data_IF_299902428352
#
_entry.id   IF_299902428352
#
_cell.length_a   1.000
_cell.length_b   1.000
_cell.length_c   1.000
_cell.angle_alpha   90.00
_cell.angle_beta   90.00
_cell.angle_gamma   90.00
#
_symmetry.space_group_name_H-M   'P 1'
#
loop_
_entity.id
_entity.type
_entity.pdbx_description
1 polymer ?
#
# COMPACT_ATOMS: atom_id res chain seq x y z
N UNK A 1 4.37 12.90 31.49
CA UNK A 1 5.35 13.27 31.26
C UNK A 1 5.96 12.10 30.50
N UNK A 2 6.37 11.98 29.58
CA UNK A 2 6.90 10.93 28.78
C UNK A 2 8.31 11.42 29.43
N UNK A 3 9.53 10.63 30.09
CA UNK A 3 10.80 10.60 30.05
C UNK A 3 11.72 10.88 28.77
N UNK A 4 12.15 12.17 28.44
CA UNK A 4 13.13 12.23 27.06
C UNK A 4 14.14 11.65 27.49
N UNK A 5 14.71 10.38 26.85
CA UNK A 5 15.74 9.93 27.03
C UNK A 5 17.20 10.89 26.17
N UNK A 6 18.18 10.83 27.15
CA UNK A 6 19.57 12.06 26.52
C UNK A 6 20.38 10.70 26.23
N UNK A 7 21.81 11.36 26.06
CA UNK A 7 22.80 11.09 25.38
C UNK A 7 24.13 11.43 26.77
N UNK A 8 25.31 10.39 27.38
CA UNK A 8 25.76 10.77 27.88
C UNK A 8 26.20 12.79 28.32
N UNK A 9 26.19 13.06 26.65
CA UNK A 9 26.82 14.61 26.67
C UNK A 9 25.61 15.42 26.62
N UNK A 10 24.29 14.77 27.58
CA UNK A 10 23.57 15.86 27.57
C UNK A 10 22.62 16.32 26.43
N UNK A 11 22.94 15.38 25.20
CA UNK A 11 21.83 16.03 24.05
C UNK A 11 20.95 15.09 24.17
N UNK A 12 19.55 15.26 23.63
CA UNK A 12 17.92 14.24 23.79
C UNK A 12 18.42 13.65 22.97
N UNK A 13 18.77 12.20 22.82
CA UNK A 13 18.75 10.92 21.66
C UNK A 13 17.69 11.44 20.86
N UNK A 14 17.90 11.37 19.61
CA UNK A 14 17.44 11.80 18.51
C UNK A 14 18.39 11.24 17.36
N UNK A 15 17.67 10.99 15.83
CA UNK A 15 18.09 9.95 15.10
C UNK A 15 19.42 10.86 14.62
N UNK A 16 19.02 12.34 14.74
CA UNK A 16 20.17 13.21 14.32
C UNK A 16 21.40 13.03 15.08
N UNK A 17 21.51 12.85 16.44
CA UNK A 17 22.73 12.89 17.12
C UNK A 17 23.32 11.00 17.29
N UNK A 18 22.90 10.59 16.52
CA UNK A 18 23.18 8.73 16.57
C UNK A 18 24.28 9.11 15.79
N UNK A 19 25.53 7.79 16.15
CA UNK A 19 26.85 7.84 15.37
C UNK A 19 26.63 6.47 14.15
N UNK A 20 27.40 6.38 13.61
CA UNK A 20 27.01 5.35 12.29
C UNK A 20 26.55 3.67 12.68
N UNK A 21 26.87 3.64 13.76
CA UNK A 21 26.78 2.59 14.40
C UNK A 21 25.42 2.56 14.92
N UNK A 22 24.89 2.91 15.58
CA UNK A 22 23.61 3.01 15.75
C UNK A 22 22.42 3.64 14.85
N UNK A 23 23.24 4.23 14.18
CA UNK A 23 22.51 4.51 13.14
C UNK A 23 21.99 3.55 11.72
N UNK A 24 23.18 2.67 11.73
CA UNK A 24 23.07 1.21 11.47
C UNK A 24 21.75 0.33 11.77
N UNK A 25 21.92 0.07 13.35
CA UNK A 25 21.22 -0.80 14.18
C UNK A 25 20.19 -0.39 14.64
N UNK A 26 19.52 1.24 14.09
CA UNK A 26 18.11 2.15 14.12
C UNK A 26 17.49 1.45 12.64
N UNK A 27 18.57 1.63 11.53
CA UNK A 27 17.74 1.38 10.59
C UNK A 27 16.98 -0.44 10.44
N UNK A 28 18.24 -1.41 10.69
CA UNK A 28 18.23 -2.49 10.85
C UNK A 28 16.68 -2.99 11.92
N UNK A 29 16.59 -2.62 12.84
CA UNK A 29 15.06 -2.59 14.26
C UNK A 29 14.13 -1.90 13.37
N UNK A 30 14.46 -0.87 12.38
CA UNK A 30 13.12 -0.26 11.41
C UNK A 30 12.71 -1.12 10.56
N UNK A 31 13.82 -1.49 10.11
CA UNK A 31 13.16 -3.03 9.00
C UNK A 31 12.50 -4.38 9.69
N UNK A 32 13.06 -4.63 10.74
CA UNK A 32 12.35 -5.69 11.49
C UNK A 32 10.51 -5.22 12.31
N UNK A 33 10.70 -4.13 12.60
CA UNK A 33 9.25 -3.69 12.86
C UNK A 33 8.53 -3.50 11.75
N UNK A 34 9.06 -3.02 10.74
CA UNK A 34 8.07 -3.02 9.60
C UNK A 34 7.82 -4.35 9.18
N UNK A 35 8.94 -5.31 9.03
CA UNK A 35 8.45 -6.67 8.88
C UNK A 35 7.25 -7.48 9.50
N UNK A 36 7.86 -7.00 11.00
CA UNK A 36 6.49 -7.76 12.04
C UNK A 36 5.32 -6.92 12.05
N UNK A 37 5.29 -5.86 11.61
CA UNK A 37 3.93 -4.88 11.13
C UNK A 37 3.24 -5.65 10.02
N UNK A 38 4.48 -6.07 8.77
CA UNK A 38 3.24 -6.49 8.10
C UNK A 38 3.12 -7.99 7.68
N UNK A 39 3.54 -8.74 8.79
CA UNK A 39 3.05 -9.82 9.08
C UNK A 39 1.84 -9.97 10.27
N UNK A 40 2.21 -9.30 10.85
CA UNK A 40 0.64 -8.90 12.14
C UNK A 40 -0.41 -8.19 11.30
N UNK A 41 -0.83 -7.58 10.22
CA UNK A 41 -1.33 -6.98 9.13
C UNK A 41 -2.25 -8.53 8.34
N UNK A 42 -0.95 -8.96 7.70
CA UNK A 42 -1.63 -10.12 7.19
C UNK A 42 -2.53 -11.42 8.03
N UNK A 43 -1.76 -11.20 9.44
CA UNK A 43 -2.36 -12.46 10.47
C UNK A 43 -3.72 -12.11 11.07
N UNK A 44 -3.91 -10.78 11.19
CA UNK A 44 -5.35 -10.34 11.93
C UNK A 44 -6.26 -9.88 10.32
N UNK A 45 -7.14 -10.11 10.87
CA UNK A 45 -8.29 -9.87 9.51
C UNK A 45 -8.47 -8.21 9.74
N UNK A 46 -7.69 -7.75 9.16
CA UNK A 46 -7.43 -6.29 9.54
C UNK A 46 -7.81 -5.35 7.81
N UNK A 47 -8.69 -4.57 7.63
CA UNK A 47 -8.93 -3.71 6.54
C UNK A 47 -7.62 -3.22 6.50
N UNK A 48 -6.79 -2.85 5.20
CA UNK A 48 -5.73 -2.34 5.27
C UNK A 48 -5.66 -0.92 4.59
N UNK A 49 -7.13 -0.48 4.48
CA UNK A 49 -7.51 1.22 4.40
C UNK A 49 -7.85 1.88 5.35
N UNK A 50 -8.89 0.88 6.39
CA UNK A 50 -9.20 1.70 7.80
C UNK A 50 -8.70 0.87 8.66
N UNK A 51 -7.77 0.03 9.20
CA UNK A 51 -7.42 -0.65 10.18
C UNK A 51 -8.13 -1.12 11.15
N UNK A 52 -9.17 -2.02 10.73
CA UNK A 52 -10.82 -2.46 11.85
C UNK A 52 -10.59 -3.59 11.18
N UNK A 53 -10.80 -5.02 12.09
CA UNK A 53 -11.12 -6.12 11.78
C UNK A 53 -12.42 -6.67 12.19
N UNK A 54 -13.65 -6.15 12.60
CA UNK A 54 -14.75 -6.43 12.78
C UNK A 54 -15.62 -6.21 12.07
N UNK A 55 -15.44 -6.93 10.62
CA UNK A 55 -16.29 -6.67 9.66
C UNK A 55 -16.11 -8.34 8.50
N UNK A 56 -17.11 -7.67 7.59
CA UNK A 56 -16.57 -8.91 6.51
C UNK A 56 -15.68 -8.76 5.81
N UNK A 57 -14.66 -9.61 5.83
CA UNK A 57 -14.03 -9.18 4.36
C UNK A 57 -12.92 -10.41 3.84
N UNK A 58 -12.24 -10.09 2.79
CA UNK A 58 -12.20 -10.17 1.42
C UNK A 58 -10.41 -10.08 1.43
N UNK A 59 -9.64 -11.57 0.95
CA UNK A 59 -8.67 -11.24 1.50
C UNK A 59 -8.27 -11.18 -0.30
N UNK A 60 -7.69 -10.19 -1.07
CA UNK A 60 -7.09 -10.09 -2.51
C UNK A 60 -5.50 -10.39 -2.14
N UNK A 61 -5.17 -11.59 -2.83
CA UNK A 61 -4.02 -11.94 -3.74
C UNK A 61 -2.67 -11.02 -4.54
N UNK A 62 -3.73 -10.84 -4.94
CA UNK A 62 -2.47 -9.57 -5.50
C UNK A 62 -2.03 -8.88 -4.83
N UNK A 63 -2.47 -8.24 -3.95
CA UNK A 63 -1.76 -7.58 -3.17
C UNK A 63 -1.65 -8.05 -1.65
N UNK A 64 -2.05 -8.75 -1.63
CA UNK A 64 -1.27 -9.89 -0.44
C UNK A 64 -2.07 -9.10 0.89
N UNK A 65 -3.71 -8.50 1.03
CA UNK A 65 -3.65 -7.81 2.05
C UNK A 65 -5.00 -7.80 2.01
N UNK A 66 -5.73 -7.53 3.64
CA UNK A 66 -6.90 -8.12 3.50
C UNK A 66 -7.79 -6.82 3.52
N UNK A 67 -9.34 -6.93 2.68
CA UNK A 67 -9.97 -5.75 2.77
C UNK A 67 -11.27 -5.63 3.59
N UNK A 68 -12.29 -4.85 4.38
CA UNK A 68 -13.24 -4.93 4.34
C UNK A 68 -14.20 -5.10 3.09
N UNK A 69 -15.26 -5.79 2.85
CA UNK A 69 -16.25 -6.06 1.38
C UNK A 69 -15.92 -4.38 1.34
N UNK A 70 -16.53 -3.65 1.60
CA UNK A 70 -16.78 -2.29 1.14
C UNK A 70 -15.61 -1.51 0.71
N UNK A 71 -14.01 -1.74 1.25
CA UNK A 71 -12.65 -1.09 0.40
C UNK A 71 -12.62 -2.04 -0.90
N UNK A 72 -12.85 -3.09 -0.51
CA UNK A 72 -12.58 -4.19 -1.85
C UNK A 72 -13.38 -4.30 -2.89
N UNK A 73 -14.76 -3.66 -2.98
CA UNK A 73 -15.47 -3.41 -3.92
C UNK A 73 -15.20 -2.20 -4.76
N UNK A 74 -14.87 -1.20 -3.66
CA UNK A 74 -14.30 0.12 -4.12
C UNK A 74 -12.91 0.02 -5.11
N UNK A 75 -11.49 -0.26 -4.70
CA UNK A 75 -10.88 -0.78 -4.64
C UNK A 75 -10.42 -1.54 -6.26
N UNK A 76 -11.56 -2.51 -6.45
CA UNK A 76 -11.96 -3.67 -7.72
C UNK A 76 -12.29 -2.73 -8.58
N UNK A 77 -13.25 -1.90 -8.50
CA UNK A 77 -13.86 -0.98 -9.53
C UNK A 77 -12.68 0.30 -9.99
N UNK A 78 -11.99 0.58 -8.90
CA UNK A 78 -11.01 1.58 -9.24
C UNK A 78 -9.50 0.67 -9.99
N UNK A 79 -9.34 -0.48 -9.74
CA UNK A 79 -8.39 -1.15 -10.87
C UNK A 79 -9.42 -1.49 -12.07
N UNK A 80 -10.37 -1.49 -12.16
CA UNK A 80 -10.90 -1.89 -13.25
C UNK A 80 -11.43 -0.40 -14.51
N UNK A 81 -11.22 0.01 -13.42
CA UNK A 81 -11.40 1.57 -14.52
C UNK A 81 -9.81 1.69 -14.98
N UNK A 82 -9.12 1.90 -14.24
CA UNK A 82 -7.85 1.80 -14.25
C UNK A 82 -7.19 0.86 -15.89
N UNK A 83 -7.85 -0.10 -15.70
CA UNK A 83 -7.51 -1.58 -16.45
C UNK A 83 -7.89 -0.89 -17.76
N UNK A 84 -9.13 -0.74 -17.97
CA UNK A 84 -10.17 -0.16 -19.45
C UNK A 84 -9.23 1.17 -19.96
N UNK A 85 -9.00 1.84 -18.98
CA UNK A 85 -8.32 3.24 -19.30
C UNK A 85 -6.46 3.06 -19.92
N UNK A 86 -6.07 2.15 -19.25
CA UNK A 86 -4.42 1.30 -20.25
C UNK A 86 -5.10 0.77 -21.08
N UNK A 87 -6.05 0.01 -21.59
CA UNK A 87 -6.42 -0.66 -23.13
C UNK A 87 -7.17 0.41 -23.63
N UNK A 88 -7.60 1.15 -23.68
CA UNK A 88 -8.05 2.82 -24.73
C UNK A 88 -6.71 3.03 -25.05
N UNK A 89 -5.76 3.45 -23.90
CA UNK A 89 -4.31 4.22 -24.52
C UNK A 89 -3.40 3.34 -25.37
N UNK A 90 -3.90 1.88 -25.38
CA UNK A 90 -2.91 0.85 -26.09
C UNK A 90 -3.35 0.27 -26.91
N UNK A 91 -5.13 0.90 -27.61
CA UNK A 91 -5.68 0.70 -28.72
C UNK A 91 -4.73 1.49 -29.90
N UNK A 92 -4.16 0.75 -31.39
CA UNK A 92 -3.03 1.22 -32.01
C UNK A 92 -4.40 2.58 -32.84
N UNK A 93 -3.83 3.40 -33.36
CA UNK A 93 -4.45 4.11 -34.27
C UNK A 93 -4.65 3.64 -35.42
N UNK A 94 -5.22 2.57 -36.13
CA UNK A 94 -5.65 1.72 -37.01
C UNK A 94 -6.81 0.66 -36.17
N UNK A 95 -6.63 0.21 -34.62
CA UNK A 95 -7.66 -0.66 -34.12
C UNK A 95 -8.79 0.30 -33.91
N UNK A 96 -8.49 1.84 -33.39
CA UNK A 96 -9.45 3.33 -33.30
C UNK A 96 -10.18 3.36 -34.75
N UNK A 97 -9.40 3.20 -35.73
CA UNK A 97 -10.19 3.43 -37.08
C UNK A 97 -10.86 2.76 -37.14
N UNK A 98 -10.59 1.44 -37.19
CA UNK A 98 -11.53 0.14 -37.68
C UNK A 98 -12.40 -0.25 -36.57
N UNK A 99 -12.83 0.17 -35.65
CA UNK A 99 -13.99 0.10 -34.48
C UNK A 99 -15.26 1.29 -34.96
N UNK A 100 -14.36 2.93 -35.42
CA UNK A 100 -15.35 3.64 -35.63
C UNK A 100 -15.72 3.24 -37.20
N UNK A 101 -14.92 2.80 -38.08
CA UNK A 101 -15.42 2.67 -39.29
C UNK A 101 -16.60 1.25 -39.40
N UNK A 102 -16.51 0.61 -38.36
CA UNK A 102 -17.37 -0.50 -38.13
C UNK A 102 -18.73 0.32 -37.71
N UNK A 103 -18.84 0.85 -37.13
CA UNK A 103 -20.14 1.71 -36.54
C UNK A 103 -20.80 2.46 -37.33
N UNK A 104 -19.82 3.35 -38.81
CA UNK A 104 -20.97 3.78 -39.47
C UNK A 104 -21.72 2.90 -40.25
N UNK A 105 -21.47 1.21 -40.71
CA UNK A 105 -21.98 0.58 -41.42
C UNK A 105 -23.25 -0.12 -40.76
N UNK A 106 -24.25 0.30 -39.49
CA UNK A 106 -25.27 -0.05 -39.17
C UNK A 106 -26.30 0.90 -39.61
#
# INVERSE_FOLDING_TARGET
MQKISQYPNGKIRSVRYMDSDEKKRFRLLQGQQNELGSLLDRSILVCITFGKGHRDMVYNKAYDAWYCTECYNIERLSAQKRAKAKRQRTKSHEEEAIENHSKTFL
#
